data_IF_859908414583
#
_entry.id   IF_859908414583
#
_cell.length_a   1.000
_cell.length_b   1.000
_cell.length_c   1.000
_cell.angle_alpha   90.00
_cell.angle_beta   90.00
_cell.angle_gamma   90.00
#
_symmetry.space_group_name_H-M   'P 1'
#
loop_
_entity.id
_entity.type
_entity.pdbx_description
1 polymer ?
#
# COMPACT_ATOMS: atom_id res chain seq x y z
N UNK A 1 33.89 -0.15 9.49
CA UNK A 1 33.37 -0.38 8.00
C UNK A 1 31.55 -0.35 8.61
N UNK A 2 30.69 0.42 8.47
CA UNK A 2 29.30 -0.21 8.65
C UNK A 2 28.31 0.11 7.76
N UNK A 3 27.76 -1.35 7.66
CA UNK A 3 26.01 -1.27 6.82
C UNK A 3 25.12 0.05 6.63
N UNK A 4 25.96 1.55 6.95
CA UNK A 4 25.50 2.56 6.93
C UNK A 4 25.33 3.16 4.93
N UNK A 5 26.78 2.27 5.04
CA UNK A 5 26.28 2.86 3.21
C UNK A 5 25.19 1.58 1.85
N UNK A 6 24.43 1.18 2.30
CA UNK A 6 23.35 0.00 1.52
C UNK A 6 22.25 1.00 1.28
N UNK A 7 22.12 1.70 2.39
CA UNK A 7 20.48 2.30 1.99
C UNK A 7 20.65 3.94 1.04
N UNK A 8 21.89 4.12 0.71
CA UNK A 8 21.91 5.16 -0.53
C UNK A 8 21.31 5.19 -1.71
N UNK A 9 21.61 3.69 -1.51
CA UNK A 9 21.47 2.99 -3.89
C UNK A 9 20.07 2.83 -3.78
N UNK A 10 18.73 3.36 -3.37
CA UNK A 10 17.81 3.20 -3.47
C UNK A 10 17.25 4.68 -3.65
N UNK A 11 17.86 5.60 -3.86
CA UNK A 11 17.36 6.98 -4.28
C UNK A 11 16.54 6.76 -5.64
N UNK A 12 15.61 6.93 -5.69
CA UNK A 12 14.31 7.17 -6.16
C UNK A 12 14.99 8.76 -7.53
N UNK A 13 14.65 8.61 -8.33
CA UNK A 13 14.58 10.28 -9.26
C UNK A 13 13.98 10.94 -8.63
N UNK A 14 15.19 12.52 -8.21
CA UNK A 14 14.27 13.76 -7.65
C UNK A 14 12.92 13.70 -7.99
N UNK A 15 11.91 14.05 -6.99
CA UNK A 15 10.44 14.19 -7.37
C UNK A 15 9.54 12.99 -6.95
N UNK A 16 10.09 11.69 -7.01
CA UNK A 16 9.75 10.17 -7.18
C UNK A 16 9.78 10.02 -5.95
N UNK A 17 8.54 10.07 -5.25
CA UNK A 17 8.50 9.31 -3.85
C UNK A 17 7.37 7.63 -3.78
N UNK A 18 7.82 7.22 -3.11
CA UNK A 18 7.40 5.96 -3.03
C UNK A 18 6.29 6.00 -2.38
N UNK A 19 4.84 4.78 -2.94
CA UNK A 19 3.88 5.12 -2.25
C UNK A 19 3.71 4.81 -0.56
N UNK A 20 3.02 5.61 0.16
CA UNK A 20 2.77 5.36 1.73
C UNK A 20 1.80 5.19 2.13
N UNK A 21 1.09 4.22 3.08
CA UNK A 21 0.21 4.25 4.19
C UNK A 21 0.22 5.30 4.12
N UNK A 22 -1.38 6.17 5.01
CA UNK A 22 -1.60 7.50 6.06
C UNK A 22 -0.78 7.07 7.35
N UNK A 23 -0.48 6.04 8.05
CA UNK A 23 0.62 5.85 8.91
C UNK A 23 2.03 6.92 8.03
N UNK A 24 2.64 6.78 7.47
CA UNK A 24 3.66 6.96 6.74
C UNK A 24 4.57 5.76 6.60
N UNK A 25 4.26 4.58 6.63
CA UNK A 25 4.55 3.29 6.26
C UNK A 25 5.01 3.30 4.63
N UNK A 26 5.81 2.79 4.14
CA UNK A 26 6.00 2.48 2.73
C UNK A 26 5.24 0.98 2.43
N UNK A 27 4.53 1.82 1.19
CA UNK A 27 3.43 0.59 0.78
C UNK A 27 4.75 -0.51 -0.14
N UNK A 28 4.50 -2.20 0.39
CA UNK A 28 4.94 -3.17 -0.18
C UNK A 28 4.42 -3.82 -1.12
N UNK A 29 5.17 -4.68 -2.02
CA UNK A 29 4.25 -5.88 -2.42
C UNK A 29 4.07 -6.61 -1.58
N UNK A 30 2.86 -7.53 -1.21
CA UNK A 30 2.28 -8.27 -0.22
C UNK A 30 1.67 -7.54 1.11
N UNK A 31 1.72 -6.16 1.08
CA UNK A 31 0.59 -5.48 1.98
C UNK A 31 -1.04 -5.39 1.52
N UNK A 32 -1.56 -5.52 2.62
CA UNK A 32 -2.93 -4.97 2.42
C UNK A 32 -3.90 -3.83 2.57
N UNK A 33 -4.38 -3.54 1.23
CA UNK A 33 -4.87 -2.19 1.09
C UNK A 33 -6.52 -2.21 1.35
N UNK A 34 -6.68 -0.99 1.56
CA UNK A 34 -8.28 -0.78 0.64
C UNK A 34 -8.94 -0.29 -0.38
N UNK A 35 -9.67 -0.99 -1.03
CA UNK A 35 -9.73 -0.69 -2.48
C UNK A 35 -11.82 -0.77 -3.00
N UNK A 36 -12.42 0.73 -2.83
CA UNK A 36 -13.51 0.28 -2.40
C UNK A 36 -14.51 -0.68 -1.63
N UNK A 37 -13.92 -0.11 -0.22
CA UNK A 37 -14.30 -0.65 0.89
C UNK A 37 -13.83 -2.72 0.90
N UNK A 38 -13.33 -2.69 0.28
CA UNK A 38 -12.76 -4.38 0.02
C UNK A 38 -11.18 -4.09 0.45
N UNK A 39 -10.61 -5.65 0.87
CA UNK A 39 -9.47 -5.79 1.17
C UNK A 39 -8.70 -6.29 0.12
N UNK A 40 -7.55 -5.78 -0.25
CA UNK A 40 -7.09 -6.50 -1.49
C UNK A 40 -5.42 -5.94 -1.31
N UNK A 41 -4.70 -7.36 -1.94
CA UNK A 41 -3.27 -7.35 -1.84
C UNK A 41 -2.16 -7.09 -3.08
N UNK A 42 -1.49 -6.40 -2.49
CA UNK A 42 -0.37 -5.07 -3.60
C UNK A 42 -0.10 -6.42 -4.17
N UNK A 43 -0.04 -6.34 -5.44
CA UNK A 43 1.12 -7.42 -6.11
C UNK A 43 2.38 -7.01 -7.09
N UNK A 44 1.90 -5.48 -7.27
CA UNK A 44 3.05 -4.63 -8.17
C UNK A 44 2.82 -3.18 -8.06
N UNK A 45 4.17 -2.71 -8.11
CA UNK A 45 4.52 -0.92 -8.01
C UNK A 45 4.82 -0.44 -9.22
N UNK A 46 4.67 0.34 -9.52
CA UNK A 46 4.56 1.10 -10.54
C UNK A 46 4.93 3.17 -10.22
N UNK A 47 5.99 3.60 -11.14
CA UNK A 47 6.03 5.05 -11.12
C UNK A 47 5.76 5.33 -12.51
N UNK A 48 4.95 6.57 -12.55
CA UNK A 48 4.45 7.72 -13.21
C UNK A 48 5.07 9.21 -13.41
N UNK A 49 4.74 9.50 -14.36
CA UNK A 49 5.19 10.96 -14.81
C UNK A 49 4.90 11.69 -13.06
N UNK A 50 3.77 11.31 -12.88
CA UNK A 50 3.20 12.45 -11.55
C UNK A 50 2.67 11.61 -10.34
N UNK A 51 2.78 10.43 -10.55
CA UNK A 51 2.78 9.55 -9.04
C UNK A 51 3.04 8.37 -9.52
N UNK A 52 1.91 7.41 -8.72
CA UNK A 52 1.86 5.94 -8.72
C UNK A 52 0.83 4.83 -8.99
N UNK A 53 1.24 3.52 -9.52
CA UNK A 53 0.35 2.48 -9.45
C UNK A 53 0.35 1.91 -8.87
N UNK A 54 -0.43 1.25 -7.94
CA UNK A 54 -0.48 -0.13 -6.79
C UNK A 54 -1.45 -1.18 -7.77
N UNK A 55 -0.86 -2.32 -8.36
CA UNK A 55 -1.37 -3.53 -8.85
C UNK A 55 -2.18 -4.20 -7.28
N UNK A 56 -3.38 -4.54 -7.38
CA UNK A 56 -4.17 -4.79 -6.13
C UNK A 56 -5.20 -6.43 -6.82
N UNK A 57 -4.71 -7.25 -5.91
CA UNK A 57 -5.95 -8.82 -6.08
C UNK A 57 -6.03 -9.23 -4.65
N UNK A 58 -7.30 -9.82 -5.21
CA UNK A 58 -7.96 -11.45 -4.53
C UNK A 58 -8.27 -12.17 -4.72
N UNK A 59 -9.08 -13.07 -4.56
CA UNK A 59 -8.70 -14.25 -5.24
C UNK A 59 -10.01 -14.18 -6.75
N UNK A 60 -10.68 -13.68 -7.12
CA UNK A 60 -11.23 -13.57 -8.44
C UNK A 60 -11.56 -11.98 -8.91
N UNK A 61 -10.78 -11.01 -8.12
CA UNK A 61 -10.69 -10.08 -9.11
C UNK A 61 -8.96 -9.28 -9.14
N UNK A 62 -9.17 -8.69 -9.65
CA UNK A 62 -7.65 -7.52 -10.16
C UNK A 62 -8.47 -5.84 -10.24
N UNK A 63 -7.65 -5.47 -8.98
CA UNK A 63 -7.90 -4.06 -8.89
C UNK A 63 -6.42 -3.27 -8.90
N UNK A 64 -6.88 -1.76 -9.31
CA UNK A 64 -5.93 -0.97 -9.47
C UNK A 64 -6.56 0.08 -8.88
N UNK A 65 -5.23 0.96 -7.64
CA UNK A 65 -5.49 1.82 -7.47
C UNK A 65 -3.88 3.05 -7.95
N UNK A 66 -4.39 4.09 -8.13
CA UNK A 66 -3.65 5.63 -8.35
C UNK A 66 -3.48 6.64 -7.04
N UNK A 67 -2.27 6.77 -7.35
CA UNK A 67 -2.12 8.25 -6.07
C UNK A 67 -1.40 9.28 -7.40
N UNK A 68 -1.18 10.25 -6.78
CA UNK A 68 -0.31 11.62 -7.43
C UNK A 68 1.18 11.22 -5.72
N UNK A 69 2.30 11.36 -6.27
CA UNK A 69 3.45 11.60 -5.54
C UNK A 69 2.61 12.66 -4.07
N UNK A 70 2.92 12.24 -3.32
CA UNK A 70 2.59 12.62 -1.53
C UNK A 70 1.42 12.30 -1.32
N UNK A 71 0.17 11.54 -1.61
CA UNK A 71 -0.53 11.23 -1.65
C UNK A 71 -0.28 9.77 -0.56
N UNK A 72 -1.55 9.43 0.14
CA UNK A 72 -1.28 8.14 1.19
C UNK A 72 -2.49 7.13 0.60
N UNK A 73 -2.06 5.95 0.91
CA UNK A 73 -3.08 4.85 0.75
C UNK A 73 -3.60 4.52 2.09
N UNK A 74 -4.82 4.29 1.99
CA UNK A 74 -5.66 3.69 3.10
C UNK A 74 -5.01 1.97 3.48
N UNK A 75 -4.99 1.72 4.32
CA UNK A 75 -4.87 0.01 5.20
C UNK A 75 -6.38 0.18 5.31
N UNK A 76 -6.46 -1.36 5.20
CA UNK A 76 -7.81 -2.36 4.98
C UNK A 76 -8.17 -1.62 6.86
N UNK A 77 -9.56 -1.28 6.91
CA UNK A 77 -10.32 -1.52 8.08
C UNK A 77 -10.41 -2.67 9.03
N UNK A 78 -9.96 -2.69 10.27
CA UNK A 78 -9.99 -4.22 10.61
C UNK A 78 -11.74 -4.61 10.63
N UNK A 79 -12.00 -5.68 10.28
CA UNK A 79 -13.03 -6.30 10.12
C UNK A 79 -13.42 -6.22 11.85
N UNK A 80 -14.01 -5.82 13.04
CA UNK A 80 -14.73 -5.78 14.24
C UNK A 80 -15.04 -6.83 13.42
N UNK A 81 -14.76 -8.14 14.15
CA UNK A 81 -15.82 -9.14 14.54
C UNK A 81 -16.24 -9.12 15.54
N UNK A 82 -17.93 -8.77 15.47
CA UNK A 82 -18.77 -8.59 16.16
C UNK A 82 -19.00 -9.62 17.21
N UNK A 83 -18.60 -9.72 18.27
CA UNK A 83 -18.78 -11.11 19.18
C UNK A 83 -19.59 -11.21 18.89
N UNK A 84 -20.23 -12.33 18.29
CA UNK A 84 -21.28 -12.91 18.60
C UNK A 84 -21.34 -13.67 20.19
N UNK A 85 -22.46 -13.08 21.12
CA UNK A 85 -22.94 -13.59 22.29
C UNK A 85 -23.58 -12.55 22.72
N UNK A 86 -24.55 -12.51 23.79
CA UNK A 86 -25.43 -13.81 24.00
C UNK A 86 -26.67 -14.46 23.88
N UNK A 87 -27.25 -15.15 23.74
CA UNK A 87 -29.17 -15.43 23.63
C UNK A 87 -29.15 -15.31 25.40
N UNK A 88 -30.33 -14.92 25.47
CA UNK A 88 -31.13 -15.64 26.36
C UNK A 88 -32.98 -14.70 25.93
#
# INVERSE_FOLDING_TARGET
MGIANELRERALPEGIEWPRFEDGELVKVGNEVEFEGETMRVFSVAFTFNGWVLWCARESFDGRLCGSYGERVKRPTPKVLAKAGEGE
#
